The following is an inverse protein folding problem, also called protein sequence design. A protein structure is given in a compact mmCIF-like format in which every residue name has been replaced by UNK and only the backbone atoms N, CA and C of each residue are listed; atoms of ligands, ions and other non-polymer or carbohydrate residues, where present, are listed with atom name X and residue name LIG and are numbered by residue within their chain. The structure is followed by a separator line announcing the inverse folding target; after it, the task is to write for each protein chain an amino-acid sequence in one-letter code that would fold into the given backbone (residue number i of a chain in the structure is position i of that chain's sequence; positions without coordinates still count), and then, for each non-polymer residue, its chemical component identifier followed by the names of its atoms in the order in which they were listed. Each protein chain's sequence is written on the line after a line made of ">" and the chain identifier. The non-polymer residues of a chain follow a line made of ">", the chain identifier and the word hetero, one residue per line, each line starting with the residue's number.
data_IF_859130751037
#
_entry.id   IF_859130751037
#
_cell.length_a   1.000
_cell.length_b   1.000
_cell.length_c   1.000
_cell.angle_alpha   90.00
_cell.angle_beta   90.00
_cell.angle_gamma   90.00
#
_symmetry.space_group_name_H-M   'P 1'
#
loop_
_entity.id
_entity.type
_entity.pdbx_description
1 polymer ?
#
# COMPACT_ATOMS: atom_id res chain seq x y z
N UNK A 1 16.97 -3.95 -24.75
CA UNK A 1 15.86 -4.45 -23.55
C UNK A 1 15.05 -3.28 -23.01
N UNK A 2 13.72 -3.13 -24.09
CA UNK A 2 12.49 -2.07 -23.51
C UNK A 2 12.38 -2.83 -21.99
N UNK A 3 12.00 -1.94 -21.15
CA UNK A 3 11.21 -2.39 -19.80
C UNK A 3 10.18 -2.02 -20.10
N UNK A 4 9.37 -3.27 -19.09
CA UNK A 4 7.37 -2.93 -19.32
C UNK A 4 7.41 -1.88 -18.89
N UNK A 5 5.92 -1.13 -19.32
CA UNK A 5 5.51 0.01 -19.19
C UNK A 5 5.71 0.16 -17.65
N UNK A 6 5.01 -0.61 -16.91
CA UNK A 6 5.52 -0.76 -15.61
C UNK A 6 6.19 -0.70 -14.64
N UNK A 7 7.49 -0.97 -15.05
CA UNK A 7 8.65 -0.72 -14.63
C UNK A 7 9.43 1.15 -14.83
N UNK A 8 9.06 1.35 -16.23
CA UNK A 8 8.93 2.54 -16.43
C UNK A 8 8.30 3.50 -15.62
N UNK A 9 7.22 3.16 -15.28
CA UNK A 9 6.26 4.23 -14.45
C UNK A 9 6.61 3.70 -12.94
N UNK A 10 7.17 2.79 -12.12
CA UNK A 10 7.96 2.69 -10.92
C UNK A 10 9.35 3.07 -10.92
N UNK A 11 10.08 3.40 -12.08
CA UNK A 11 11.13 4.38 -12.03
C UNK A 11 10.66 5.54 -12.17
N UNK A 12 9.40 6.04 -12.93
CA UNK A 12 8.90 7.38 -12.82
C UNK A 12 8.75 7.95 -11.21
N UNK A 13 7.53 6.88 -10.17
CA UNK A 13 7.37 7.17 -9.31
C UNK A 13 8.69 7.19 -8.31
N UNK A 14 9.75 6.57 -8.54
CA UNK A 14 11.24 6.71 -7.98
C UNK A 14 11.81 8.14 -8.07
N UNK A 15 12.18 8.62 -9.49
CA UNK A 15 12.69 9.74 -9.32
C UNK A 15 11.57 10.98 -8.81
N UNK A 16 9.92 10.80 -9.21
CA UNK A 16 8.90 11.83 -8.66
C UNK A 16 8.21 11.75 -7.97
N UNK A 17 8.86 11.78 -6.28
CA UNK A 17 7.67 11.20 -5.18
C UNK A 17 6.77 11.69 -5.21
N UNK A 18 6.79 13.10 -6.05
CA UNK A 18 5.27 13.95 -6.00
C UNK A 18 4.29 13.74 -6.65
N UNK A 19 4.63 12.49 -7.37
CA UNK A 19 3.04 12.27 -8.64
C UNK A 19 2.57 10.99 -8.00
N UNK A 20 3.06 10.68 -6.81
CA UNK A 20 2.37 9.98 -6.28
C UNK A 20 1.55 10.86 -5.11
N UNK A 21 1.14 11.52 -4.98
CA UNK A 21 0.33 12.54 -4.54
C UNK A 21 -0.65 13.60 -4.60
N UNK A 22 0.00 13.94 -6.29
CA UNK A 22 -0.73 14.86 -6.88
C UNK A 22 -2.22 14.44 -7.02
N UNK A 23 -2.83 15.95 -7.31
CA UNK A 23 -4.31 15.76 -7.91
C UNK A 23 -4.06 15.95 -9.46
N UNK A 24 -3.50 16.89 -9.78
CA UNK A 24 -3.40 16.82 -11.41
C UNK A 24 -2.29 16.31 -12.05
N UNK A 25 -2.72 14.80 -12.44
CA UNK A 25 -1.81 13.59 -13.40
C UNK A 25 -1.73 13.71 -14.57
N UNK A 26 -2.01 14.69 -15.24
CA UNK A 26 -2.62 14.35 -16.77
C UNK A 26 -1.88 14.47 -17.88
N UNK A 27 -0.44 15.26 -17.27
CA UNK A 27 1.02 15.38 -17.67
C UNK A 27 1.40 14.48 -17.20
N UNK A 28 1.50 13.44 -16.52
CA UNK A 28 2.37 12.34 -16.04
C UNK A 28 1.29 11.24 -17.06
N UNK A 29 0.22 10.99 -17.06
CA UNK A 29 -0.29 10.20 -18.20
C UNK A 29 0.24 10.48 -19.55
N UNK A 30 0.60 11.63 -19.81
CA UNK A 30 1.10 11.79 -21.47
C UNK A 30 2.40 11.79 -21.37
N UNK A 31 3.03 11.64 -20.65
CA UNK A 31 5.02 11.20 -20.27
C UNK A 31 5.03 9.91 -20.24
N UNK A 32 4.26 9.07 -19.80
CA UNK A 32 4.36 7.60 -19.29
C UNK A 32 3.51 7.17 -21.06
N UNK A 33 2.61 7.66 -21.69
CA UNK A 33 1.82 6.90 -22.51
C UNK A 33 1.02 6.13 -21.89
N UNK A 34 0.51 6.36 -20.84
CA UNK A 34 -0.62 5.47 -20.41
C UNK A 34 -1.72 5.64 -19.71
N UNK A 35 -2.80 4.97 -19.76
CA UNK A 35 -3.85 5.44 -19.17
C UNK A 35 -4.24 5.91 -17.76
N UNK A 36 -4.98 6.60 -17.73
CA UNK A 36 -4.86 6.66 -15.94
C UNK A 36 -5.94 5.87 -15.12
N UNK A 37 -6.51 4.82 -15.15
CA UNK A 37 -6.76 3.46 -14.93
C UNK A 37 -5.55 2.52 -14.69
N UNK A 38 -4.62 2.17 -15.09
CA UNK A 38 -3.27 1.81 -15.67
C UNK A 38 -2.06 2.76 -14.36
N UNK A 39 -2.20 3.73 -14.26
CA UNK A 39 -2.00 4.64 -13.84
C UNK A 39 -2.03 4.53 -12.01
N UNK A 40 -3.33 4.55 -11.90
CA UNK A 40 -3.72 4.03 -10.43
C UNK A 40 -3.40 2.84 -9.75
N UNK A 41 -3.80 1.78 -10.94
CA UNK A 41 -2.85 0.62 -10.61
C UNK A 41 -1.56 0.36 -9.69
N UNK A 42 -0.92 1.21 -10.78
CA UNK A 42 0.65 0.83 -10.93
C UNK A 42 1.00 2.09 -9.19
N UNK A 43 0.20 2.88 -9.17
CA UNK A 43 0.40 3.74 -8.25
C UNK A 43 0.30 3.04 -6.68
N UNK A 44 -1.03 2.59 -6.73
CA UNK A 44 -1.51 1.74 -5.59
C UNK A 44 -0.43 0.49 -5.29
N UNK A 45 -0.10 -0.44 -6.64
CA UNK A 45 1.31 -1.14 -6.07
C UNK A 45 2.34 -0.64 -5.58
N UNK A 46 2.73 0.81 -6.28
CA UNK A 46 4.10 0.74 -5.71
C UNK A 46 4.35 1.43 -4.06
N UNK A 47 2.92 2.17 -3.80
CA UNK A 47 2.65 2.49 -2.37
C UNK A 47 2.76 0.98 -1.15
N UNK A 48 1.97 0.15 -1.76
CA UNK A 48 1.83 -0.92 -0.98
C UNK A 48 3.27 -1.45 -0.86
N UNK A 49 4.35 -1.73 -2.01
CA UNK A 49 5.38 -2.27 -1.92
C UNK A 49 5.90 -1.23 -1.06
N UNK A 50 5.62 -0.11 -1.43
CA UNK A 50 7.24 1.33 -0.32
C UNK A 50 6.48 1.10 1.04
N UNK A 51 5.22 0.41 1.40
CA UNK A 51 4.72 0.46 2.64
C UNK A 51 5.13 -1.00 3.52
N UNK A 52 4.83 -2.09 2.84
CA UNK A 52 5.52 -3.21 3.30
C UNK A 52 7.15 -3.34 3.78
N UNK A 53 7.84 -2.77 2.57
CA UNK A 53 9.17 -2.38 3.00
C UNK A 53 9.66 -1.54 4.71
N UNK A 54 8.50 -0.44 4.14
CA UNK A 54 9.20 0.12 5.48
C UNK A 54 8.48 -0.74 6.87
N UNK A 55 7.31 -1.25 6.84
CA UNK A 55 6.96 -2.07 7.72
C UNK A 55 7.73 -3.53 8.38
N UNK A 56 8.48 -3.69 7.05
CA UNK A 56 9.12 -5.04 7.30
C UNK A 56 10.53 -4.28 7.92
N UNK A 57 10.96 -3.32 7.72
CA UNK A 57 12.03 -2.49 8.38
C UNK A 57 11.63 -2.37 9.44
N UNK A 58 10.50 -1.77 10.16
CA UNK A 58 10.30 -2.21 11.25
C UNK A 58 9.56 -2.96 12.10
N UNK A 59 10.37 -4.58 11.65
CA UNK A 59 10.15 -5.31 12.30
C UNK A 59 11.35 -5.46 13.25
N UNK A 60 11.92 -4.45 13.96
CA UNK A 60 13.21 -4.69 15.22
C UNK A 60 12.59 -3.62 15.92
N UNK A 61 11.32 -2.74 16.02
CA UNK A 61 10.86 -2.00 17.63
C UNK A 61 9.67 -3.05 17.78
N UNK A 62 10.58 -4.12 19.08
CA UNK A 62 9.68 -4.71 19.93
C UNK A 62 9.43 -3.85 20.98
N UNK A 63 7.94 -2.80 20.62
CA UNK A 63 7.52 -2.12 21.95
C UNK A 63 6.76 -3.25 22.48
N UNK A 64 7.62 -3.34 23.75
CA UNK A 64 7.21 -3.92 25.17
C UNK A 64 5.72 -3.60 25.75
N UNK A 65 4.83 -2.95 24.91
CA UNK A 65 3.91 -2.87 25.44
C UNK A 65 3.05 -4.07 24.76
N UNK A 66 2.78 -5.34 25.64
CA UNK A 66 2.18 -6.69 25.97
C UNK A 66 0.41 -5.97 25.30
N UNK A 67 0.65 -6.21 23.75
CA UNK A 67 -0.96 -6.78 23.37
C UNK A 67 -1.50 -7.38 24.40
N UNK A 68 -2.49 -7.44 25.04
CA UNK A 68 -2.57 -8.47 25.86
C UNK A 68 -4.38 -8.81 24.73
N UNK A 69 -3.83 -9.91 24.67
CA UNK A 69 -5.25 -10.75 23.93
C UNK A 69 -6.18 -11.18 24.84
N UNK A 70 -6.87 -10.43 24.75
CA UNK A 70 -8.47 -10.27 25.30
C UNK A 70 -9.25 -11.80 24.76
N UNK A 71 -9.22 -12.94 25.14
CA UNK A 71 -9.94 -13.62 24.61
C UNK A 71 -11.51 -13.41 25.22
N UNK A 72 -12.41 -13.12 24.06
CA UNK A 72 -13.74 -13.03 24.05
C UNK A 72 -14.01 -14.56 24.24
N UNK A 73 -14.52 -14.47 25.28
CA UNK A 73 -15.23 -15.67 26.18
C UNK A 73 -16.84 -15.50 25.85
N UNK A 74 -17.06 -16.29 24.88
CA UNK A 74 -18.85 -15.76 24.72
C UNK A 74 -19.68 -16.69 25.89
N UNK A 75 -20.52 -16.66 26.36
CA UNK A 75 -21.12 -16.85 27.35
C UNK A 75 -22.66 -17.20 26.80
N UNK A 76 -22.48 -18.72 26.03
CA UNK A 76 -23.54 -19.05 25.00
C UNK A 76 -25.04 -19.25 26.02
N UNK A 77 -24.76 -19.37 27.53
CA UNK A 77 -26.17 -19.35 28.42
C UNK A 77 -27.02 -18.02 28.04
N UNK A 78 -26.56 -16.62 26.87
CA UNK A 78 -27.43 -16.32 26.81
C UNK A 78 -28.17 -16.41 25.51
N UNK A 79 -27.54 -17.13 24.67
CA UNK A 79 -27.87 -17.64 23.22
C UNK A 79 -28.75 -18.47 23.05
N UNK A 80 -28.76 -19.48 24.25
CA UNK A 80 -29.95 -20.44 24.55
C UNK A 80 -30.66 -20.34 25.53
N UNK A 81 -31.35 -19.91 25.84
CA UNK A 81 -32.44 -19.32 27.10
C UNK A 81 -32.90 -20.62 27.48
N UNK A 82 -32.44 -21.02 28.90
CA UNK A 82 -32.81 -21.90 29.88
C UNK A 82 -33.64 -21.34 30.94
#
# INVERSE_FOLDING_TARGET
>A
MGGTKKEETFNFFKANPKALYEKNIEDYLKELGIKQSTYNKHRNEFISIAVTNIGSSASVLTNKNKVKREKFVFDDNRLFGF
#
